data_IF_097942772115
#
_entry.id   IF_097942772115
#
_cell.length_a   1.000
_cell.length_b   1.000
_cell.length_c   1.000
_cell.angle_alpha   90.00
_cell.angle_beta   90.00
_cell.angle_gamma   90.00
#
_symmetry.space_group_name_H-M   'P 1'
#
loop_
_entity.id
_entity.type
_entity.pdbx_description
1 polymer ?
#
# COMPACT_ATOMS: atom_id res chain seq x y z
N UNK A 1 -11.35 -2.33 3.33
CA UNK A 1 -11.13 -2.11 1.67
C UNK A 1 -9.85 -1.22 2.11
N UNK A 2 -8.65 -1.97 1.65
CA UNK A 2 -7.19 -1.70 2.45
C UNK A 2 -7.18 -0.01 1.10
N UNK A 3 -6.44 1.09 1.92
CA UNK A 3 -6.11 2.33 1.50
C UNK A 3 -4.30 1.84 1.27
N UNK A 4 -3.42 2.21 0.37
CA UNK A 4 -1.88 2.42 0.83
C UNK A 4 -1.83 3.28 1.97
N UNK A 5 -0.95 2.78 3.18
CA UNK A 5 -0.47 3.55 4.11
C UNK A 5 0.52 4.41 3.41
N UNK A 6 0.71 5.52 3.08
CA UNK A 6 1.92 6.49 2.89
C UNK A 6 2.51 7.32 3.99
N UNK A 7 3.64 7.22 3.81
CA UNK A 7 4.52 8.32 5.33
C UNK A 7 4.29 9.56 4.12
N UNK A 8 4.83 10.76 5.05
CA UNK A 8 4.73 12.02 4.69
C UNK A 8 5.43 12.15 3.67
N UNK A 9 6.55 10.93 3.65
CA UNK A 9 7.80 10.94 2.52
C UNK A 9 7.45 10.49 1.26
N UNK A 10 7.06 11.14 -0.08
CA UNK A 10 6.23 10.56 -0.82
C UNK A 10 6.92 9.56 -1.89
N UNK A 11 7.92 9.23 -1.47
CA UNK A 11 8.60 7.60 -2.16
C UNK A 11 8.17 6.54 -0.88
N UNK A 12 7.67 6.59 0.14
CA UNK A 12 7.79 5.56 0.94
C UNK A 12 6.04 5.09 1.12
N UNK A 13 5.98 4.18 1.41
CA UNK A 13 4.63 3.67 1.23
C UNK A 13 5.24 2.13 2.17
N UNK A 14 4.31 1.80 3.15
CA UNK A 14 4.66 0.51 3.92
C UNK A 14 4.81 -0.39 3.38
N UNK A 15 5.47 -1.56 3.55
CA UNK A 15 5.88 -2.83 2.90
C UNK A 15 6.21 -4.12 3.79
N UNK A 16 6.43 -4.90 3.72
CA UNK A 16 6.94 -6.33 4.32
C UNK A 16 8.25 -5.89 5.26
N UNK A 17 9.01 -4.58 4.61
CA UNK A 17 10.27 -4.60 4.78
C UNK A 17 10.46 -3.73 5.64
N UNK A 18 9.28 -2.86 5.76
CA UNK A 18 9.06 -1.85 7.39
C UNK A 18 9.10 -2.42 8.78
N UNK A 19 9.50 -1.93 9.14
CA UNK A 19 9.88 -1.88 11.35
C UNK A 19 8.23 -1.33 11.35
N UNK A 20 7.76 -2.51 12.11
CA UNK A 20 6.47 -2.32 12.86
C UNK A 20 6.08 -2.39 14.24
N UNK A 21 5.46 -1.51 15.12
CA UNK A 21 5.68 -1.32 16.40
C UNK A 21 4.37 -1.38 16.66
N UNK A 22 3.49 -2.35 17.49
CA UNK A 22 2.53 -2.86 17.48
C UNK A 22 1.90 -1.73 18.63
N UNK A 23 2.79 -1.48 19.75
CA UNK A 23 2.62 -1.30 21.02
C UNK A 23 2.45 0.61 20.78
N UNK A 24 3.22 0.98 19.97
CA UNK A 24 3.25 2.90 19.21
C UNK A 24 2.10 2.69 18.75
N UNK A 25 1.74 1.31 17.98
CA UNK A 25 1.04 1.96 16.10
C UNK A 25 1.40 2.85 15.41
N UNK A 26 2.91 2.33 15.45
CA UNK A 26 3.88 2.88 14.43
C UNK A 26 4.86 1.97 13.60
N UNK A 27 5.19 2.89 12.55
CA UNK A 27 5.77 2.36 12.00
C UNK A 27 6.82 3.18 11.53
N UNK A 28 8.46 1.99 10.59
CA UNK A 28 9.20 3.28 10.23
C UNK A 28 9.87 2.57 8.77
N UNK A 29 9.89 3.76 8.40
CA UNK A 29 10.12 3.26 6.47
C UNK A 29 11.50 2.67 6.51
N UNK A 30 11.74 1.58 4.87
CA UNK A 30 13.23 1.10 5.39
C UNK A 30 13.98 1.86 4.33
N UNK A 31 13.32 3.09 3.92
CA UNK A 31 13.82 4.13 3.28
C UNK A 31 14.28 5.26 3.85
N UNK A 32 13.82 5.64 5.07
CA UNK A 32 14.46 6.73 6.14
C UNK A 32 13.84 6.20 7.57
N UNK A 33 14.46 7.11 8.50
CA UNK A 33 14.67 6.76 9.39
C UNK A 33 12.73 7.29 10.41
N UNK A 34 11.60 7.82 9.16
CA UNK A 34 10.80 8.91 9.81
C UNK A 34 9.83 7.39 10.57
N UNK A 35 9.59 7.95 11.64
CA UNK A 35 8.27 6.98 12.52
C UNK A 35 7.00 7.21 11.88
N UNK A 36 5.83 6.72 11.37
CA UNK A 36 4.89 7.25 10.85
C UNK A 36 4.08 6.43 11.84
N UNK A 37 2.86 7.29 12.06
CA UNK A 37 1.45 6.31 13.37
C UNK A 37 0.88 5.67 12.00
N UNK A 38 -0.30 4.82 12.19
CA UNK A 38 -0.91 4.13 11.62
C UNK A 38 -2.09 4.53 11.77
N UNK A 39 -3.04 4.36 10.72
CA UNK A 39 -4.28 5.73 10.67
C UNK A 39 -5.62 4.60 11.35
N UNK A 40 -6.40 6.08 11.74
CA UNK A 40 -7.19 5.38 13.08
C UNK A 40 -7.92 3.83 12.81
N UNK A 41 -8.59 3.19 11.47
CA UNK A 41 -8.52 2.02 11.31
C UNK A 41 -7.96 0.73 11.13
N UNK A 42 -6.27 1.27 11.94
CA UNK A 42 -5.53 -0.07 11.82
C UNK A 42 -5.45 -0.42 13.58
N UNK A 43 -6.56 0.65 14.83
CA UNK A 43 -6.36 0.67 16.26
C UNK A 43 -6.36 -0.81 16.34
N UNK A 44 -6.77 -1.99 15.66
CA UNK A 44 -6.79 -3.20 16.64
C UNK A 44 -5.68 -4.20 15.87
N UNK A 45 -4.56 -3.53 15.50
CA UNK A 45 -3.30 -4.44 14.41
C UNK A 45 -2.82 -4.94 15.32
N UNK A 46 -2.30 -6.37 15.19
CA UNK A 46 -1.96 -6.74 16.05
C UNK A 46 -1.18 -7.94 15.45
N UNK A 47 0.51 -8.85 16.33
CA UNK A 47 0.87 -9.60 15.41
C UNK A 47 0.00 -10.46 14.64
N UNK A 48 -0.69 -11.14 15.45
CA UNK A 48 -1.66 -12.49 14.51
C UNK A 48 -2.97 -11.65 13.11
N UNK A 49 -2.89 -10.32 13.28
CA UNK A 49 -4.11 -9.63 13.10
C UNK A 49 -3.47 -8.42 11.90
N UNK A 50 -2.43 -8.93 11.52
CA UNK A 50 -1.68 -7.56 10.85
C UNK A 50 -2.40 -7.62 9.60
N UNK A 51 -2.24 -6.67 8.70
CA UNK A 51 -2.67 -6.27 7.23
C UNK A 51 -1.63 -7.16 6.40
N UNK A 52 -2.39 -7.71 5.14
CA UNK A 52 -1.58 -8.29 3.86
C UNK A 52 -0.13 -8.00 3.39
N UNK A 53 0.13 -6.51 3.46
CA UNK A 53 1.36 -5.75 3.42
C UNK A 53 2.52 -5.84 4.43
N UNK A 54 2.06 -6.55 5.68
CA UNK A 54 3.14 -6.62 6.65
C UNK A 54 3.55 -8.20 6.08
N UNK A 55 2.92 -9.17 5.35
CA UNK A 55 3.31 -10.53 5.80
C UNK A 55 4.57 -10.48 4.67
N UNK A 56 5.65 -11.25 5.22
CA UNK A 56 7.19 -11.12 3.96
C UNK A 56 6.47 -11.92 2.94
N UNK A 57 6.23 -12.83 2.68
CA UNK A 57 4.97 -13.77 1.33
C UNK A 57 4.51 -12.51 0.10
N UNK A 58 3.84 -11.57 0.64
CA UNK A 58 3.08 -10.64 0.24
C UNK A 58 3.93 -9.12 -0.23
N UNK A 59 5.49 -9.33 -0.62
CA UNK A 59 6.07 -8.17 -1.57
C UNK A 59 5.99 -7.22 -2.35
N UNK A 60 4.64 -7.70 -3.06
CA UNK A 60 3.76 -6.87 -4.42
C UNK A 60 2.05 -6.80 -4.18
N UNK A 61 1.74 -6.06 -4.13
CA UNK A 61 0.55 -5.76 -3.91
C UNK A 61 -0.03 -4.85 -4.57
N UNK A 62 -1.42 -5.10 -5.11
CA UNK A 62 -2.38 -3.94 -5.84
C UNK A 62 -3.42 -3.74 -5.38
N UNK A 63 -3.61 -2.59 -4.84
CA UNK A 63 -4.28 -1.60 -4.16
C UNK A 63 -5.77 -1.08 -4.93
N UNK A 64 -6.83 -1.88 -5.09
CA UNK A 64 -8.35 -1.01 -6.04
C UNK A 64 -8.74 0.35 -4.98
N UNK A 65 -8.76 1.13 -5.64
CA UNK A 65 -8.45 2.50 -4.81
C UNK A 65 -10.42 2.80 -5.08
N UNK A 66 -10.93 2.98 -4.36
CA UNK A 66 -12.23 3.39 -4.03
C UNK A 66 -13.33 4.73 -5.14
N UNK A 67 -11.90 5.24 -5.36
CA UNK A 67 -12.29 6.40 -6.25
C UNK A 67 -11.56 6.69 -7.94
N UNK A 68 -11.05 5.31 -8.24
CA UNK A 68 -10.20 5.33 -9.90
C UNK A 68 -11.54 5.77 -11.05
N UNK A 69 -11.31 6.51 -11.53
CA UNK A 69 -12.33 6.74 -12.50
C UNK A 69 -11.43 5.62 -13.53
N UNK A 70 -12.95 5.06 -13.82
CA UNK A 70 -12.56 3.18 -14.68
C UNK A 70 -13.04 4.07 -16.11
N UNK A 71 -12.12 4.81 -16.97
CA UNK A 71 -12.44 4.62 -18.18
C UNK A 71 -12.67 3.53 -19.01
N UNK A 72 -13.19 3.34 -19.79
CA UNK A 72 -13.72 2.24 -20.89
C UNK A 72 -12.42 2.21 -21.88
N UNK A 73 -12.01 0.76 -22.08
CA UNK A 73 -10.59 0.44 -22.86
C UNK A 73 -11.27 1.43 -24.04
N UNK A 74 -10.55 2.19 -24.59
CA UNK A 74 -10.24 1.83 -26.31
C UNK A 74 -9.58 1.10 -27.08
N UNK A 75 -10.38 0.13 -28.29
CA UNK A 75 -9.73 -0.21 -29.00
C UNK A 75 -9.18 -0.06 -30.82
N UNK A 76 -8.15 0.64 -31.15
CA UNK A 76 -7.94 1.05 -32.67
C UNK A 76 -7.52 -0.29 -33.12
N UNK A 77 -8.44 -0.15 -34.43
CA UNK A 77 -7.34 -1.33 -35.24
C UNK A 77 -7.16 -0.98 -36.10
N UNK A 78 -5.52 -1.27 -36.62
CA UNK A 78 -4.83 -0.22 -37.46
C UNK A 78 -4.82 -1.41 -38.79
N UNK A 79 -5.44 -1.39 -40.04
CA UNK A 79 -5.03 -2.13 -40.84
C UNK A 79 -4.13 -1.47 -42.29
N UNK A 80 -3.05 -1.19 -42.13
CA UNK A 80 -2.43 -1.21 -44.09
C UNK A 80 -2.85 -2.05 -44.85
N UNK A 81 -3.70 -1.78 -46.03
CA UNK A 81 -4.20 -2.35 -47.30
C UNK A 81 -2.67 -2.19 -47.68
N UNK A 82 -2.21 -3.25 -48.43
CA UNK A 82 -0.97 -3.37 -49.42
C UNK A 82 -2.08 -3.17 -50.62
#
# INVERSE_FOLDING_TARGET
MYTVVTSSHPLCSRNSFSFVDFRAETWVCPFGNQRNPFPAYYAAIAVDNRPPELYPQFTTIEYTLKKATTMRPIFMFVWTLA
#
